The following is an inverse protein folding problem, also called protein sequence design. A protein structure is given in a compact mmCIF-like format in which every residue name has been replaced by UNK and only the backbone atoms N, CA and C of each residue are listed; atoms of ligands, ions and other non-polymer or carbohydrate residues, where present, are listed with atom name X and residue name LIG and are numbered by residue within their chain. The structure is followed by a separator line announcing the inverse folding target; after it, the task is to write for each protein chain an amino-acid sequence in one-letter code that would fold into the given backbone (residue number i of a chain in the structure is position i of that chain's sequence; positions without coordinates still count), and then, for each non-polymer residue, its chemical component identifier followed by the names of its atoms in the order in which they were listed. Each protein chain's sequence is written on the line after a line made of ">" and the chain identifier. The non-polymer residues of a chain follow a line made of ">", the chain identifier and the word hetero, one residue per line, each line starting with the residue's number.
data_IF_237595300782
#
_entry.id   IF_237595300782
#
_cell.length_a   1.000
_cell.length_b   1.000
_cell.length_c   1.000
_cell.angle_alpha   90.00
_cell.angle_beta   90.00
_cell.angle_gamma   90.00
#
_symmetry.space_group_name_H-M   'P 1'
#
loop_
_entity.id
_entity.type
_entity.pdbx_description
1 polymer ?
#
# COMPACT_ATOMS: atom_id res chain seq x y z
N UNK A 1 -4.23 -1.09 -24.22
CA UNK A 1 -3.91 -0.10 -23.39
C UNK A 1 -2.15 -0.94 -23.82
N UNK A 2 -1.28 -0.03 -24.21
CA UNK A 2 -0.25 -1.03 -24.73
C UNK A 2 1.00 0.12 -23.83
N UNK A 3 2.26 -0.08 -23.26
CA UNK A 3 3.39 0.22 -22.81
C UNK A 3 4.62 0.00 -23.54
N UNK A 4 5.08 1.46 -23.75
CA UNK A 4 5.89 1.75 -24.51
C UNK A 4 7.37 1.15 -24.81
N UNK A 5 7.40 0.77 -23.17
CA UNK A 5 8.91 0.09 -22.66
C UNK A 5 8.60 -0.48 -21.46
N UNK A 6 9.58 -1.39 -21.35
CA UNK A 6 9.84 -1.90 -19.71
C UNK A 6 9.87 -0.67 -18.50
N UNK A 7 10.76 0.50 -18.90
CA UNK A 7 10.66 1.43 -18.07
C UNK A 7 9.69 2.21 -17.92
N UNK A 8 8.78 2.38 -19.15
CA UNK A 8 7.39 3.05 -18.55
C UNK A 8 6.58 2.14 -18.23
N UNK A 9 6.36 0.81 -18.29
CA UNK A 9 5.25 0.31 -17.46
C UNK A 9 5.96 -0.36 -15.86
N UNK A 10 7.34 0.22 -15.44
CA UNK A 10 7.63 0.53 -14.39
C UNK A 10 7.20 1.24 -13.37
N UNK A 11 7.46 2.62 -14.65
CA UNK A 11 6.41 3.83 -13.89
C UNK A 11 5.13 3.89 -13.61
N UNK A 12 4.14 3.27 -14.43
CA UNK A 12 3.01 3.48 -14.40
C UNK A 12 2.92 2.38 -13.66
N UNK A 13 3.06 1.42 -13.39
CA UNK A 13 3.25 0.05 -12.25
C UNK A 13 3.31 0.83 -10.59
N UNK A 14 4.60 1.84 -10.82
CA UNK A 14 4.93 2.51 -9.69
C UNK A 14 4.39 3.35 -9.00
N UNK A 15 3.52 4.18 -9.93
CA UNK A 15 2.75 5.37 -9.23
C UNK A 15 1.32 4.96 -9.19
N UNK A 16 0.57 3.68 -9.77
CA UNK A 16 -0.42 3.09 -9.61
C UNK A 16 -0.13 2.04 -7.53
N UNK A 17 0.72 1.60 -7.83
CA UNK A 17 1.41 1.07 -6.37
C UNK A 17 0.82 2.19 -5.37
N UNK A 18 1.83 3.05 -5.39
CA UNK A 18 1.56 4.47 -4.46
C UNK A 18 -0.09 4.68 -3.97
N UNK A 19 -0.22 5.25 -5.61
CA UNK A 19 -1.79 5.35 -5.11
C UNK A 19 -2.61 4.26 -4.45
N UNK A 20 -2.75 3.05 -4.91
CA UNK A 20 -3.38 2.31 -4.50
C UNK A 20 -3.49 1.99 -3.05
N UNK A 21 -1.82 1.91 -2.78
CA UNK A 21 -1.69 1.68 -1.36
C UNK A 21 -1.53 3.07 0.28
N UNK A 22 -1.28 4.23 -0.67
CA UNK A 22 -0.98 5.66 -0.29
C UNK A 22 -2.22 6.51 -0.05
N UNK A 23 -3.51 5.79 -0.99
CA UNK A 23 -4.45 7.29 -1.61
C UNK A 23 -5.56 6.30 -1.52
N UNK A 24 -6.03 6.00 -1.95
CA UNK A 24 -6.87 5.03 -2.26
C UNK A 24 -7.53 4.54 -0.96
N UNK A 25 -8.77 5.17 -0.46
CA UNK A 25 -9.43 4.54 0.22
C UNK A 25 -10.46 3.84 -0.09
N UNK A 26 -10.79 2.51 0.98
CA UNK A 26 -11.37 1.18 0.70
C UNK A 26 -12.58 1.06 1.70
N UNK A 27 -13.57 1.33 1.83
CA UNK A 27 -15.34 0.61 2.34
C UNK A 27 -15.13 -0.30 3.29
N UNK A 28 -14.04 -1.73 2.68
CA UNK A 28 -13.66 -2.84 3.33
C UNK A 28 -13.20 -2.49 4.44
N UNK A 29 -12.44 -1.45 4.56
CA UNK A 29 -11.01 -1.35 5.79
C UNK A 29 -11.58 -0.34 6.49
N UNK A 30 -12.83 0.07 7.10
CA UNK A 30 -13.50 1.69 7.85
C UNK A 30 -12.91 3.13 6.73
N UNK A 31 -12.93 2.92 5.30
CA UNK A 31 -12.11 4.22 4.79
C UNK A 31 -11.11 4.58 5.02
N UNK A 32 -9.94 3.96 5.51
CA UNK A 32 -8.29 3.94 5.45
C UNK A 32 -8.10 3.29 3.84
N UNK A 33 -6.94 3.97 3.61
CA UNK A 33 -6.02 3.05 3.21
C UNK A 33 -5.32 2.01 3.02
N UNK A 34 -4.76 0.95 2.11
CA UNK A 34 -4.42 -0.27 2.41
C UNK A 34 -2.82 -0.15 3.79
N UNK A 35 -1.92 1.00 3.41
CA UNK A 35 -0.57 1.43 4.03
C UNK A 35 -1.37 2.11 5.54
N UNK A 36 -2.26 2.73 5.82
CA UNK A 36 -2.76 2.48 7.61
C UNK A 36 -3.28 1.65 8.09
N UNK A 37 -4.49 0.75 7.12
CA UNK A 37 -4.38 -0.84 7.39
C UNK A 37 -3.58 -1.45 8.07
N UNK A 38 -2.30 -1.70 7.52
CA UNK A 38 -1.13 -2.64 7.09
C UNK A 38 -0.16 -1.69 8.94
N UNK A 39 -0.48 -0.50 8.97
CA UNK A 39 0.17 -0.15 9.98
C UNK A 39 -0.31 -0.34 11.30
N UNK A 40 -1.94 0.05 11.45
CA UNK A 40 -2.73 -0.47 12.51
C UNK A 40 -2.47 -1.81 12.87
N UNK A 41 -2.68 -3.06 11.80
CA UNK A 41 -2.23 -4.35 12.09
C UNK A 41 -0.92 -4.34 13.23
N UNK A 42 0.02 -3.94 12.23
CA UNK A 42 1.45 -3.95 12.65
C UNK A 42 1.53 -3.55 14.60
N UNK A 43 1.09 -2.18 14.62
CA UNK A 43 0.98 -1.97 16.17
C UNK A 43 -0.10 -2.69 16.98
N UNK A 44 -0.80 -3.39 16.36
CA UNK A 44 -1.76 -4.12 17.05
C UNK A 44 -1.23 -5.67 17.36
N UNK A 45 -0.39 -6.24 16.56
CA UNK A 45 0.96 -7.62 16.34
C UNK A 45 1.36 -7.65 17.40
N UNK A 46 1.06 -8.03 18.45
CA UNK A 46 2.41 -8.67 19.95
C UNK A 46 3.74 -8.80 19.29
N UNK A 47 4.07 -9.77 18.10
CA UNK A 47 4.98 -10.30 17.85
C UNK A 47 5.58 -9.28 16.45
N UNK A 48 5.22 -8.20 16.23
CA UNK A 48 5.56 -7.25 15.34
C UNK A 48 5.73 -6.16 15.89
N UNK A 49 5.05 -6.04 17.26
CA UNK A 49 5.33 -4.91 18.17
C UNK A 49 6.73 -4.98 19.00
N UNK A 50 7.12 -6.05 19.07
CA UNK A 50 8.35 -6.50 19.69
C UNK A 50 9.60 -6.42 18.68
N UNK A 51 9.13 -6.98 17.55
CA UNK A 51 10.45 -6.79 16.72
C UNK A 51 10.87 -5.22 16.17
N UNK A 52 10.38 -4.12 16.21
CA UNK A 52 9.93 -2.92 15.79
C UNK A 52 10.52 -1.94 17.00
N UNK A 53 11.08 -2.40 17.89
CA UNK A 53 11.71 -1.66 18.85
C UNK A 53 13.53 -2.17 19.18
#
# INVERSE_FOLDING_TARGET
>A
YEFESFAHAYKVITEYMDYYNNRRRHGSINNMTPSQFYKLWLDNDPVEKLLRR
#
